data_IF_405878065401
#
_entry.id   IF_405878065401
#
_cell.length_a   1.000
_cell.length_b   1.000
_cell.length_c   1.000
_cell.angle_alpha   90.00
_cell.angle_beta   90.00
_cell.angle_gamma   90.00
#
_symmetry.space_group_name_H-M   'P 1'
#
loop_
_entity.id
_entity.type
_entity.pdbx_description
1 polymer ?
#
# COMPACT_ATOMS: atom_id res chain seq x y z
N UNK A 1 -11.87 -0.81 0.29
CA UNK A 1 -10.45 -0.37 0.19
C UNK A 1 -9.26 -1.06 0.93
N UNK A 2 -8.21 -0.53 0.86
CA UNK A 2 -7.08 -0.88 1.38
C UNK A 2 -6.98 -0.08 3.05
N UNK A 3 -7.48 1.78 2.43
CA UNK A 3 -7.99 2.62 3.42
C UNK A 3 -8.23 2.13 4.30
N UNK A 4 -7.88 2.05 6.07
CA UNK A 4 -9.29 1.69 6.81
C UNK A 4 -10.38 2.89 7.45
N UNK A 5 -11.04 2.83 8.28
CA UNK A 5 -12.45 4.11 8.35
C UNK A 5 -11.39 4.63 9.34
N UNK A 6 -11.85 6.27 9.26
CA UNK A 6 -11.61 7.34 9.62
C UNK A 6 -12.03 8.23 9.81
N UNK A 7 -11.96 9.07 10.88
CA UNK A 7 -13.09 10.02 11.48
C UNK A 7 -12.10 11.33 11.12
N UNK A 8 -10.37 11.72 11.09
CA UNK A 8 -9.56 12.77 10.68
C UNK A 8 -8.55 11.95 10.05
N UNK A 9 -8.43 13.03 8.96
CA UNK A 9 -6.95 12.60 8.51
C UNK A 9 -5.98 13.71 8.13
N UNK A 10 -5.18 13.60 8.62
CA UNK A 10 -3.89 14.50 8.37
C UNK A 10 -2.75 14.43 7.32
N UNK A 11 -2.77 15.31 6.18
CA UNK A 11 -1.66 14.91 5.24
C UNK A 11 -0.77 15.86 5.41
N UNK A 12 1.14 15.48 4.82
CA UNK A 12 1.77 16.49 5.57
C UNK A 12 3.00 16.18 3.79
N UNK A 13 3.69 16.96 3.36
CA UNK A 13 4.83 16.73 2.68
C UNK A 13 4.46 15.93 1.56
N UNK A 14 3.79 16.67 0.84
CA UNK A 14 3.12 16.40 -0.70
C UNK A 14 4.36 16.91 -2.00
N UNK A 15 4.71 15.32 -2.71
CA UNK A 15 5.57 15.59 -3.68
C UNK A 15 5.42 15.15 -5.06
N UNK A 16 4.99 15.45 -5.97
CA UNK A 16 5.00 15.45 -7.13
C UNK A 16 5.64 15.32 -7.94
N UNK A 17 6.11 13.93 -8.86
CA UNK A 17 6.69 14.11 -10.17
C UNK A 17 6.58 12.83 -11.17
N UNK A 18 7.28 12.70 -12.22
CA UNK A 18 7.05 11.77 -12.92
C UNK A 18 8.56 10.75 -12.99
N UNK A 19 8.36 9.54 -13.61
CA UNK A 19 9.13 8.38 -14.11
C UNK A 19 8.10 7.27 -14.84
N UNK A 20 9.41 7.59 -16.16
CA UNK A 20 8.96 6.71 -17.25
C UNK A 20 7.46 6.89 -17.68
N UNK A 21 6.85 8.10 -17.93
CA UNK A 21 5.32 8.63 -18.46
C UNK A 21 4.62 7.93 -17.11
N UNK A 22 5.20 7.32 -16.09
CA UNK A 22 4.39 7.10 -14.35
C UNK A 22 3.99 8.42 -13.90
N UNK A 23 2.85 9.04 -13.63
CA UNK A 23 2.93 10.00 -12.64
C UNK A 23 3.02 10.00 -10.96
N UNK A 24 3.78 9.89 -10.15
CA UNK A 24 4.00 9.37 -9.03
C UNK A 24 3.37 10.85 -8.00
N UNK A 25 2.71 10.47 -7.04
CA UNK A 25 2.16 11.36 -6.10
C UNK A 25 2.62 10.56 -4.66
N UNK A 26 3.24 11.44 -3.73
CA UNK A 26 3.52 10.72 -2.40
C UNK A 26 3.10 11.92 -1.27
N UNK A 27 2.77 11.38 -0.36
CA UNK A 27 1.80 12.33 0.76
C UNK A 27 2.57 11.42 2.14
N UNK A 28 2.61 11.91 3.09
CA UNK A 28 2.47 11.18 4.17
C UNK A 28 1.08 11.71 5.02
N UNK A 29 0.48 11.05 5.72
CA UNK A 29 -0.89 10.72 6.25
C UNK A 29 -0.66 9.71 7.53
N UNK A 30 -1.64 10.89 8.59
CA UNK A 30 -2.11 10.19 9.44
C UNK A 30 -3.44 9.83 10.11
N UNK A 31 -3.60 8.76 9.89
CA UNK A 31 -5.72 8.24 10.02
C UNK A 31 -5.55 8.19 11.53
N UNK A 32 -7.07 9.10 11.58
CA UNK A 32 -7.56 8.56 13.31
C UNK A 32 -8.73 8.05 13.13
N UNK A 33 -8.90 7.43 13.95
CA UNK A 33 -10.40 7.12 14.49
C UNK A 33 -10.94 7.37 15.52
N UNK A 34 -12.00 7.59 16.39
CA UNK A 34 -13.02 7.63 17.43
C UNK A 34 -14.01 6.47 17.61
N UNK A 35 -13.12 6.06 18.89
CA UNK A 35 -13.84 4.62 18.97
C UNK A 35 -14.13 4.90 20.74
N UNK A 36 -15.26 4.00 20.94
CA UNK A 36 -16.17 4.79 22.58
C UNK A 36 -16.90 5.80 22.96
N UNK A 37 -17.54 5.49 23.71
CA UNK A 37 -19.02 6.86 24.00
C UNK A 37 -18.93 7.45 25.11
N UNK A 38 -19.29 8.70 25.33
CA UNK A 38 -18.96 9.34 26.55
C UNK A 38 -17.80 9.20 26.95
N UNK A 39 -17.40 9.38 28.31
CA UNK A 39 -16.59 9.06 29.59
C UNK A 39 -15.09 8.78 29.14
N UNK A 40 -15.78 7.77 27.90
CA UNK A 40 -14.53 6.48 27.25
C UNK A 40 -14.54 6.55 25.50
N UNK A 41 -14.91 7.84 25.02
CA UNK A 41 -14.03 8.27 24.14
C UNK A 41 -12.64 8.51 23.79
N UNK A 42 -11.99 7.78 22.89
CA UNK A 42 -10.45 7.92 22.92
C UNK A 42 -10.12 7.96 20.79
N UNK A 43 -9.27 8.71 20.63
CA UNK A 43 -8.90 8.85 19.73
C UNK A 43 -7.69 7.63 19.46
N UNK A 44 -7.94 7.00 18.24
CA UNK A 44 -6.87 5.44 17.86
C UNK A 44 -6.20 5.76 16.68
N UNK A 45 -4.72 5.91 16.49
CA UNK A 45 -4.48 5.85 14.93
C UNK A 45 -4.48 4.52 14.43
N UNK A 46 -5.10 4.47 12.80
CA UNK A 46 -5.44 3.05 12.11
C UNK A 46 -4.79 3.20 11.25
N UNK A 47 -3.65 4.32 10.73
CA UNK A 47 -2.95 4.67 9.96
C UNK A 47 -1.74 5.61 10.24
N UNK A 48 -0.34 5.31 10.18
CA UNK A 48 0.14 6.19 10.24
C UNK A 48 1.36 5.57 8.97
N UNK A 49 1.94 7.10 8.03
CA UNK A 49 3.02 6.36 7.30
C UNK A 49 2.41 7.12 5.92
N UNK A 50 2.87 6.98 4.61
CA UNK A 50 3.10 7.19 2.99
C UNK A 50 2.31 6.58 2.24
N UNK A 51 1.34 7.75 1.75
CA UNK A 51 0.56 6.81 0.67
C UNK A 51 1.33 7.57 -0.67
N UNK A 52 1.55 6.44 -1.40
CA UNK A 52 1.87 6.41 -3.10
C UNK A 52 1.20 6.31 -3.97
N UNK A 53 0.73 7.02 -4.96
CA UNK A 53 -0.31 7.21 -5.82
C UNK A 53 0.59 6.91 -6.95
N UNK A 54 0.34 6.01 -7.51
CA UNK A 54 0.78 5.90 -9.36
C UNK A 54 -0.05 6.46 -10.44
N UNK A 55 0.16 6.49 -11.42
CA UNK A 55 -0.99 7.21 -12.30
C UNK A 55 -0.40 6.06 -13.30
N UNK A 56 -0.67 4.52 -14.01
CA UNK A 56 -0.45 3.62 -14.40
C UNK A 56 -0.76 4.07 -16.32
N UNK A 57 -1.24 5.23 -16.37
CA UNK A 57 -1.55 5.29 -17.54
C UNK A 57 -2.05 4.34 -18.72
N UNK A 58 -3.01 3.51 -18.04
CA UNK A 58 -3.61 2.13 -18.23
C UNK A 58 -4.90 1.76 -16.88
N UNK A 59 -6.25 1.68 -17.74
CA UNK A 59 -7.17 1.31 -17.05
C UNK A 59 -7.25 -0.29 -16.90
N UNK A 60 -7.27 -0.82 -15.21
CA UNK A 60 -7.55 -1.90 -15.01
C UNK A 60 -8.94 -2.12 -15.44
N UNK A 61 -8.80 -3.54 -15.73
CA UNK A 61 -10.50 -4.21 -16.20
C UNK A 61 -11.01 -4.32 -14.60
N UNK A 62 -10.45 -4.86 -13.57
CA UNK A 62 -10.66 -4.81 -12.26
C UNK A 62 -10.88 -4.07 -10.96
N UNK A 63 -10.69 -4.37 -10.07
CA UNK A 63 -10.27 -3.69 -8.76
C UNK A 63 -9.83 -5.31 -8.16
N UNK A 64 -8.33 -5.18 -7.77
CA UNK A 64 -7.63 -5.80 -7.00
C UNK A 64 -6.47 -4.80 -5.86
N UNK A 65 -6.75 -5.87 -4.73
CA UNK A 65 -6.18 -5.38 -3.58
C UNK A 65 -5.37 -6.30 -2.83
N UNK A 66 -4.22 -5.71 -2.21
CA UNK A 66 -3.47 -6.89 -1.48
C UNK A 66 -3.13 -6.12 -0.44
N UNK A 67 -3.66 -7.09 0.59
CA UNK A 67 -2.94 -6.54 1.95
C UNK A 67 -2.40 -7.53 3.34
N UNK A 68 -2.90 -7.26 4.38
CA UNK A 68 -1.87 -7.88 5.35
C UNK A 68 -2.21 -9.15 5.51
N UNK A 69 -1.93 -10.58 5.81
CA UNK A 69 -2.83 -11.57 6.51
C UNK A 69 -2.48 -11.58 7.32
N UNK A 70 -3.89 -11.77 8.55
CA UNK A 70 -3.84 -11.57 9.63
C UNK A 70 -4.44 -12.60 10.26
N UNK A 71 -4.09 -13.95 9.29
CA UNK A 71 -4.26 -15.03 9.63
C UNK A 71 -5.41 -15.39 9.92
N UNK A 72 -6.24 -16.99 10.11
CA UNK A 72 -7.74 -17.49 10.20
C UNK A 72 -8.37 -17.07 11.00
N UNK A 73 -8.17 -16.19 11.98
CA UNK A 73 -8.84 -15.78 13.19
C UNK A 73 -9.27 -14.38 12.68
N UNK A 74 -8.49 -13.69 12.61
CA UNK A 74 -8.24 -12.27 11.94
C UNK A 74 -9.12 -11.97 10.66
N UNK A 75 -9.07 -13.16 10.13
CA UNK A 75 -9.74 -13.04 8.66
C UNK A 75 -11.29 -13.50 8.60
N UNK A 76 -11.72 -14.14 10.17
CA UNK A 76 -12.83 -14.53 10.43
C UNK A 76 -13.89 -13.54 10.75
N UNK A 77 -12.88 -12.74 11.87
CA UNK A 77 -13.47 -10.82 12.37
C UNK A 77 -13.97 -10.24 10.92
N UNK A 78 -12.42 -10.30 9.94
CA UNK A 78 -12.65 -9.14 8.61
C UNK A 78 -13.61 -9.54 8.01
N UNK A 79 -13.89 -11.09 7.63
CA UNK A 79 -15.22 -11.68 6.40
C UNK A 79 -16.38 -10.84 7.37
N UNK A 80 -16.65 -11.42 8.59
CA UNK A 80 -18.18 -10.76 9.43
C UNK A 80 -18.78 -9.67 8.95
N UNK A 81 -17.22 -8.71 9.39
CA UNK A 81 -17.39 -7.01 9.24
C UNK A 81 -17.61 -6.84 7.64
N UNK A 82 -16.69 -7.50 6.52
CA UNK A 82 -16.59 -7.09 5.48
C UNK A 82 -18.24 -7.20 4.68
N UNK A 83 -18.56 -8.59 5.09
CA UNK A 83 -20.07 -9.18 3.89
C UNK A 83 -20.76 -8.16 4.68
N UNK A 84 -20.80 -6.95 5.57
CA UNK A 84 -21.87 -6.62 5.86
C UNK A 84 -21.47 -4.89 5.35
N UNK A 85 -20.29 -4.57 4.97
CA UNK A 85 -19.83 -3.27 4.42
C UNK A 85 -19.41 -3.59 2.86
N UNK A 86 -19.00 -4.51 2.28
CA UNK A 86 -18.52 -4.72 0.80
C UNK A 86 -19.49 -5.65 0.05
N UNK A 87 -20.64 -6.36 0.46
CA UNK A 87 -21.34 -7.46 0.06
C UNK A 87 -22.59 -6.51 -0.70
N UNK A 88 -22.34 -5.11 -0.93
CA UNK A 88 -23.61 -4.49 -1.90
C UNK A 88 -23.50 -3.88 -3.00
N UNK A 89 -22.04 -3.85 -3.19
CA UNK A 89 -21.52 -3.02 -4.51
C UNK A 89 -20.32 -3.57 -5.57
N UNK A 90 -19.32 -4.66 -4.38
CA UNK A 90 -18.23 -4.90 -5.68
C UNK A 90 -17.50 -6.25 -4.98
N UNK A 91 -17.82 -7.49 -5.94
CA UNK A 91 -17.43 -8.57 -6.27
C UNK A 91 -16.38 -8.95 -5.91
N UNK A 92 -15.79 -8.70 -4.44
CA UNK A 92 -14.22 -8.70 -5.17
C UNK A 92 -14.05 -10.67 -4.35
N UNK A 93 -13.60 -11.58 -4.53
CA UNK A 93 -12.91 -12.78 -4.08
C UNK A 93 -11.78 -13.04 -4.10
N UNK A 94 -11.57 -13.95 -3.32
CA UNK A 94 -9.75 -14.06 -2.85
C UNK A 94 -9.17 -14.78 -3.78
N UNK A 95 -8.13 -14.47 -4.56
CA UNK A 95 -7.48 -14.97 -5.20
C UNK A 95 -6.23 -15.66 -4.46
N UNK A 96 -6.02 -17.00 -4.70
CA UNK A 96 -4.83 -17.45 -4.18
C UNK A 96 -3.53 -17.95 -5.55
N UNK A 97 -2.87 -17.05 -5.14
CA UNK A 97 -0.96 -17.37 -6.06
C UNK A 97 -0.01 -18.81 -5.49
N UNK A 98 0.55 -18.77 -6.30
CA UNK A 98 1.62 -19.92 -6.08
C UNK A 98 2.53 -19.34 -5.35
N UNK A 99 3.22 -17.78 -4.91
CA UNK A 99 4.21 -18.09 -3.62
C UNK A 99 4.15 -18.46 -2.28
N UNK A 100 4.43 -18.84 -2.31
CA UNK A 100 3.95 -19.44 -0.38
C UNK A 100 4.75 -18.20 0.60
N UNK A 101 5.53 -17.81 0.20
CA UNK A 101 6.10 -16.67 0.93
C UNK A 101 5.75 -15.40 0.72
N UNK A 102 4.85 -14.94 -0.05
CA UNK A 102 3.91 -14.14 -0.99
C UNK A 102 2.31 -14.20 0.24
N UNK A 103 1.85 -15.28 0.28
CA UNK A 103 0.58 -16.03 0.72
C UNK A 103 0.75 -15.77 2.36
N UNK A 104 2.18 -16.34 2.65
CA UNK A 104 2.37 -15.90 4.28
C UNK A 104 1.99 -14.48 4.69
N UNK A 105 2.36 -13.77 3.86
CA UNK A 105 2.58 -12.09 4.41
C UNK A 105 1.44 -11.41 3.73
N UNK A 106 0.39 -11.68 2.26
CA UNK A 106 -0.62 -11.47 1.98
C UNK A 106 -1.28 -12.14 1.72
N UNK A 107 -3.08 -11.54 2.09
CA UNK A 107 -4.01 -11.63 0.90
C UNK A 107 -4.24 -11.15 0.16
N UNK A 108 -4.52 -11.84 -1.18
CA UNK A 108 -5.17 -10.92 -2.26
C UNK A 108 -6.51 -10.99 -2.89
N UNK A 109 -7.03 -9.87 -2.67
CA UNK A 109 -9.18 -9.84 -3.40
C UNK A 109 -8.70 -9.02 -4.58
N UNK A 110 -9.42 -9.68 -5.70
CA UNK A 110 -9.92 -9.02 -6.99
C UNK A 110 -11.49 -9.40 -7.34
N UNK A 111 -11.70 -8.28 -8.01
CA UNK A 111 -13.11 -8.48 -8.89
C UNK A 111 -12.58 -9.01 -10.41
N UNK A 112 -11.69 -9.23 -10.51
CA UNK A 112 -11.02 -9.97 -11.70
C UNK A 112 -9.69 -11.37 -11.59
N UNK A 113 -9.59 -12.16 -11.61
CA UNK A 113 -8.80 -13.23 -11.04
C UNK A 113 -7.78 -13.56 -11.99
N UNK A 114 -8.13 -13.47 -13.43
CA UNK A 114 -7.03 -13.41 -13.89
C UNK A 114 -6.52 -12.07 -13.94
N UNK A 115 -6.87 -11.06 -14.39
CA UNK A 115 -6.39 -9.77 -14.31
C UNK A 115 -5.46 -9.66 -12.69
N UNK A 116 -5.94 -9.94 -11.72
CA UNK A 116 -4.98 -10.36 -10.66
C UNK A 116 -3.72 -10.83 -11.38
N UNK A 117 -3.78 -12.43 -11.16
CA UNK A 117 -2.32 -13.03 -11.49
C UNK A 117 -1.70 -12.37 -12.59
N UNK A 118 -2.16 -11.38 -13.74
CA UNK A 118 -1.02 -10.57 -14.90
C UNK A 118 -0.46 -9.37 -14.11
N UNK A 119 -1.27 -8.81 -12.59
CA UNK A 119 -0.63 -8.06 -11.81
C UNK A 119 0.43 -8.54 -10.76
N UNK A 120 0.26 -9.31 -10.14
CA UNK A 120 0.72 -10.01 -9.30
C UNK A 120 1.39 -10.96 -9.68
N UNK A 121 2.95 -10.78 -10.82
CA UNK A 121 3.44 -11.37 -11.04
C UNK A 121 4.73 -12.16 -10.21
N UNK A 122 5.63 -13.07 -9.94
CA UNK A 122 6.68 -13.26 -9.18
C UNK A 122 7.84 -12.13 -8.51
N UNK A 123 7.81 -11.25 -10.02
CA UNK A 123 9.06 -10.29 -9.87
C UNK A 123 8.31 -8.96 -9.07
N UNK A 124 6.69 -8.59 -9.69
CA UNK A 124 6.27 -7.68 -8.65
C UNK A 124 6.09 -8.18 -7.30
N UNK A 125 5.85 -9.42 -6.85
CA UNK A 125 5.90 -10.02 -5.20
C UNK A 125 6.86 -10.23 -4.73
N UNK A 126 8.24 -10.07 -5.28
CA UNK A 126 9.24 -10.02 -4.41
C UNK A 126 9.58 -8.91 -4.54
N UNK A 127 9.38 -7.87 -5.37
CA UNK A 127 9.43 -6.20 -4.99
C UNK A 127 8.79 -5.77 -4.05
N UNK A 128 7.43 -6.28 -3.96
CA UNK A 128 6.50 -5.83 -2.44
C UNK A 128 7.32 -7.11 -1.07
N UNK A 129 7.29 -7.48 -1.70
CA UNK A 129 8.32 -8.15 -0.05
C UNK A 129 9.15 -7.76 0.21
N UNK A 130 10.21 -7.11 -0.91
CA UNK A 130 11.20 -6.19 -0.73
C UNK A 130 10.97 -4.85 0.24
N UNK A 131 10.70 -4.63 -0.20
CA UNK A 131 9.54 -3.29 0.35
C UNK A 131 9.20 -3.09 1.34
N UNK A 132 8.36 -4.56 2.00
CA UNK A 132 7.60 -4.48 2.99
C UNK A 132 8.88 -5.02 4.26
N UNK A 133 9.80 -5.68 3.57
CA UNK A 133 10.95 -5.82 4.47
C UNK A 133 11.88 -4.82 5.15
N UNK A 134 12.07 -3.05 4.41
CA UNK A 134 12.14 -2.34 4.84
C UNK A 134 11.60 -1.81 5.95
N UNK A 135 10.25 -2.06 5.77
CA UNK A 135 9.07 -1.16 7.04
C UNK A 135 8.77 -2.47 7.76
N UNK A 136 8.91 -3.66 7.89
CA UNK A 136 8.82 -4.54 8.93
C UNK A 136 8.37 -4.17 10.29
N UNK A 137 8.98 -3.44 10.89
CA UNK A 137 8.82 -3.07 12.46
C UNK A 137 7.68 -2.09 12.66
N UNK A 138 7.43 -1.52 11.57
CA UNK A 138 5.86 -0.10 11.52
C UNK A 138 4.76 -1.17 11.06
N UNK A 139 4.85 -2.30 10.15
CA UNK A 139 3.75 -2.96 9.39
C UNK A 139 4.00 -3.49 8.55
N UNK A 140 2.74 -3.63 7.60
CA UNK A 140 3.31 -4.57 6.19
C UNK A 140 2.27 -3.89 5.22
N UNK A 141 3.42 -3.47 4.40
CA UNK A 141 2.39 -2.54 3.42
C UNK A 141 1.52 -3.29 2.01
N UNK A 142 0.46 -2.62 1.89
CA UNK A 142 -0.64 -2.83 1.42
C UNK A 142 -0.91 -2.14 -0.09
N UNK A 143 -1.75 -2.86 -1.46
CA UNK A 143 -1.34 -1.97 -2.19
C UNK A 143 -3.28 -2.31 -3.29
N UNK A 144 -3.41 -1.39 -3.76
CA UNK A 144 -4.93 -1.61 -4.49
C UNK A 144 -4.52 -1.07 -6.07
N UNK A 145 -5.06 -2.14 -7.05
CA UNK A 145 -5.22 -1.64 -8.51
C UNK A 145 -6.85 -1.01 -8.56
N UNK A 146 -7.02 0.03 -9.17
CA UNK A 146 -8.37 0.57 -9.56
C UNK A 146 -8.39 1.46 -10.90
N UNK A 147 -8.81 1.35 -11.58
CA UNK A 147 -9.04 2.63 -12.60
C UNK A 147 -7.64 2.57 -13.28
N UNK A 148 -7.16 3.77 -13.30
CA UNK A 148 -5.73 3.34 -13.54
C UNK A 148 -4.72 3.76 -12.88
N UNK A 149 -5.13 3.63 -11.75
CA UNK A 149 -4.49 3.88 -10.50
C UNK A 149 -3.62 3.23 -9.80
N UNK A 150 -2.29 2.69 -9.32
CA UNK A 150 -1.91 2.12 -7.84
C UNK A 150 -1.86 3.08 -7.16
N UNK A 151 -2.29 2.53 -5.63
CA UNK A 151 -1.98 2.85 -4.49
C UNK A 151 -0.92 2.08 -3.68
N UNK A 152 -0.13 2.81 -3.42
CA UNK A 152 0.47 1.91 -2.19
C UNK A 152 0.45 2.77 -0.21
N UNK A 153 -0.21 2.19 0.23
CA UNK A 153 0.07 2.41 1.64
C UNK A 153 1.47 1.77 2.68
N UNK A 154 2.13 2.35 3.02
CA UNK A 154 3.87 2.33 3.57
C UNK A 154 3.36 2.51 4.62
N UNK A 155 3.03 1.55 5.64
CA UNK A 155 3.16 1.76 7.27
C UNK A 155 4.63 2.39 7.72
N UNK A 156 4.99 3.79 8.48
CA UNK A 156 5.66 4.69 9.02
C UNK A 156 5.32 5.06 10.29
N UNK A 157 6.27 4.92 11.03
CA UNK A 157 6.30 5.46 12.55
C UNK A 157 6.94 7.45 12.57
N UNK A 158 8.14 7.12 11.64
CA UNK A 158 8.87 8.50 11.47
C UNK A 158 8.14 9.37 10.40
N UNK A 159 8.60 10.82 10.57
CA UNK A 159 8.10 11.97 9.89
C UNK A 159 9.62 11.86 9.13
N UNK A 160 9.29 11.09 7.54
CA UNK A 160 9.89 10.43 6.80
C UNK A 160 10.60 11.78 6.00
N UNK A 161 9.93 12.81 5.66
CA UNK A 161 10.58 14.37 4.61
C UNK A 161 10.90 15.34 5.28
N UNK A 162 10.90 14.93 7.12
CA UNK A 162 11.44 15.60 7.73
C UNK A 162 12.89 15.88 7.47
N UNK A 163 13.91 15.96 6.39
CA UNK A 163 15.90 16.11 6.67
C UNK A 163 15.81 16.33 8.26
N UNK A 164 15.91 15.38 8.92
CA UNK A 164 16.65 15.49 10.37
C UNK A 164 17.56 17.06 10.48
N UNK A 165 17.18 17.32 11.37
CA UNK A 165 18.28 18.42 12.07
C UNK A 165 19.34 18.98 10.70
N UNK A 166 19.25 19.95 10.78
CA UNK A 166 20.68 20.20 9.69
C UNK A 166 21.68 20.50 11.06
N UNK A 167 21.42 20.95 12.18
CA UNK A 167 22.61 20.75 13.26
C UNK A 167 22.94 19.28 13.49
N UNK A 168 22.52 18.05 13.00
CA UNK A 168 23.37 17.11 12.86
C UNK A 168 23.69 16.28 11.32
N UNK A 169 24.88 16.79 11.05
CA UNK A 169 25.20 16.41 9.91
C UNK A 169 25.17 14.83 9.28
N UNK A 170 25.88 14.30 10.27
CA UNK A 170 25.73 12.46 10.58
C UNK A 170 24.67 11.56 10.21
N UNK A 171 23.66 12.13 10.50
CA UNK A 171 22.09 11.47 10.50
C UNK A 171 21.52 11.75 9.10
N UNK A 172 21.54 12.94 8.36
CA UNK A 172 21.21 13.61 6.74
C UNK A 172 21.51 12.84 5.75
N UNK A 173 23.03 12.28 5.65
CA UNK A 173 23.25 11.48 4.79
C UNK A 173 22.59 10.36 4.85
N UNK A 174 22.45 9.55 6.08
CA UNK A 174 21.65 8.02 6.26
C UNK A 174 20.31 8.37 6.23
N UNK A 175 19.83 9.09 6.37
CA UNK A 175 18.35 9.68 5.83
C UNK A 175 18.03 9.87 4.45
N UNK A 176 18.88 10.69 3.53
CA UNK A 176 19.13 10.69 2.05
C UNK A 176 18.49 9.23 1.49
N UNK A 177 20.35 8.29 1.69
CA UNK A 177 20.27 7.20 1.52
C UNK A 177 19.04 6.33 1.77
N UNK A 178 18.60 6.45 2.82
CA UNK A 178 17.24 5.65 3.31
C UNK A 178 16.07 5.96 2.04
N UNK A 179 15.90 7.25 1.98
CA UNK A 179 15.00 8.19 0.78
C UNK A 179 15.23 7.56 -0.43
N UNK A 180 16.04 7.36 -1.02
CA UNK A 180 17.06 6.96 -1.88
C UNK A 180 16.38 5.60 -2.38
N UNK A 181 16.60 4.11 -1.14
CA UNK A 181 16.88 3.54 -1.10
C UNK A 181 14.93 3.02 -1.69
N UNK A 182 14.38 3.37 -1.01
CA UNK A 182 12.98 3.44 -0.65
C UNK A 182 12.18 3.59 -1.77
N UNK A 183 12.96 5.14 -2.82
CA UNK A 183 12.41 5.57 -3.90
C UNK A 183 13.02 4.70 -5.13
N UNK A 184 13.81 3.98 -4.98
CA UNK A 184 14.45 2.97 -5.88
C UNK A 184 13.46 1.87 -6.33
N UNK A 185 13.19 1.39 -4.84
CA UNK A 185 12.13 0.13 -5.26
C UNK A 185 10.82 0.31 -5.62
N UNK A 186 10.21 1.34 -5.72
CA UNK A 186 9.24 2.44 -6.10
C UNK A 186 9.16 2.27 -7.78
N UNK A 187 10.44 2.36 -7.95
CA UNK A 187 11.08 2.40 -8.92
C UNK A 187 10.67 1.19 -10.28
N UNK A 188 11.18 0.25 -9.59
CA UNK A 188 11.45 -0.71 -10.14
C UNK A 188 10.28 -1.89 -10.26
N UNK A 189 9.14 -1.00 -8.66
CA UNK A 189 7.99 -1.45 -9.18
C UNK A 189 7.12 -1.12 -10.64
N UNK A 190 7.20 0.08 -10.44
CA UNK A 190 6.96 1.08 -11.94
C UNK A 190 7.51 0.05 -13.36
N UNK A 191 8.95 -0.10 -13.12
CA UNK A 191 9.46 -0.73 -14.33
C UNK A 191 8.61 -1.89 -14.61
N UNK A 192 8.67 -2.82 -13.84
CA UNK A 192 8.16 -4.07 -14.01
C UNK A 192 6.62 -4.09 -14.44
N UNK A 193 5.27 -3.55 -13.33
CA UNK A 193 4.46 -2.80 -14.46
C UNK A 193 4.32 -2.65 -16.08
N UNK A 194 5.05 -1.66 -16.37
CA UNK A 194 5.30 -1.32 -17.77
C UNK A 194 6.01 -2.04 -18.47
N UNK A 195 6.65 -2.93 -18.12
CA UNK A 195 6.94 -4.29 -18.87
C UNK A 195 6.14 -5.20 -19.19
N UNK A 196 5.34 -5.26 -18.29
CA UNK A 196 4.38 -5.86 -18.22
C UNK A 196 2.85 -5.67 -19.97
N UNK A 197 3.06 -4.25 -19.37
CA UNK A 197 2.14 -3.65 -20.37
C UNK A 197 2.79 -3.81 -21.99
N UNK A 198 4.13 -3.71 -22.32
CA UNK A 198 4.37 -3.89 -23.28
C UNK A 198 4.87 -5.21 -24.21
N UNK A 199 4.48 -6.20 -23.18
CA UNK A 199 4.19 -7.80 -23.67
C UNK A 199 2.87 -8.08 -24.35
N UNK A 200 2.06 -7.39 -24.28
CA UNK A 200 0.64 -7.33 -24.59
C UNK A 200 -0.29 -8.18 -23.37
N UNK A 201 0.32 -8.52 -22.35
CA UNK A 201 -0.55 -9.27 -20.93
C UNK A 201 -1.05 -8.63 -20.05
#
# INVERSE_FOLDING_TARGET
>A
GIIPSYDSCHLEDYVKGDYKDITLELTEARLQETRGSGKNRRTVTVFNGIFVLLDMNKDFSGKTIVKKDIGKLGNWFSRKFSKKLFSKAINLENVKLEDPVFEKKFEVYSTDQVEARYLLTTSFMERLLELSSLFSKQGVIQCSFYLNKLLLMIPSDKNRFEVGSVFQPATFIDDINHILKEMAIIFQIIDILKLEQKTGL
#
